data_IF_142380861552
#
_entry.id   IF_142380861552
#
_cell.length_a   1.000
_cell.length_b   1.000
_cell.length_c   1.000
_cell.angle_alpha   90.00
_cell.angle_beta   90.00
_cell.angle_gamma   90.00
#
_symmetry.space_group_name_H-M   'P 1'
#
loop_
_entity.id
_entity.type
_entity.pdbx_description
1 polymer ?
#
# COMPACT_ATOMS: atom_id res chain seq x y z
N UNK A 1 5.02 4.38 -1.82
CA UNK A 1 5.63 5.30 -3.37
C UNK A 1 4.68 5.26 -3.96
N UNK A 2 4.88 6.37 -5.05
CA UNK A 2 4.27 6.46 -5.84
C UNK A 2 4.51 5.44 -7.47
N UNK A 3 3.29 5.85 -8.18
CA UNK A 3 3.53 4.26 -8.85
C UNK A 3 3.96 5.54 -10.54
N UNK A 4 4.64 4.75 -11.54
CA UNK A 4 4.67 5.32 -12.74
C UNK A 4 3.91 4.06 -13.92
N UNK A 5 2.94 4.57 -14.93
CA UNK A 5 2.24 3.52 -15.94
C UNK A 5 3.11 3.92 -17.24
N UNK A 6 3.71 2.87 -18.20
CA UNK A 6 3.60 2.91 -19.24
C UNK A 6 3.22 2.06 -20.01
N UNK A 7 2.53 2.76 -21.11
CA UNK A 7 1.92 2.25 -22.06
C UNK A 7 2.63 2.68 -23.77
N UNK A 8 2.86 1.84 -24.06
CA UNK A 8 3.66 1.40 -24.95
C UNK A 8 2.84 1.60 -26.47
N UNK A 9 3.24 1.77 -27.43
CA UNK A 9 2.37 2.00 -28.86
C UNK A 9 1.87 0.47 -28.84
N UNK A 10 0.16 0.85 -29.11
CA UNK A 10 -0.53 -0.48 -29.39
C UNK A 10 -1.36 -0.51 -28.45
N UNK A 11 -1.03 -0.14 -27.13
CA UNK A 11 -1.55 -0.99 -25.96
C UNK A 11 -2.59 0.11 -25.39
N UNK A 12 -4.00 -0.85 -25.10
CA UNK A 12 -5.10 0.13 -24.76
C UNK A 12 -5.23 0.57 -22.93
N UNK A 13 -5.47 1.80 -22.70
CA UNK A 13 -5.33 1.68 -21.35
C UNK A 13 -6.86 0.98 -20.47
N UNK A 14 -6.37 0.75 -19.09
CA UNK A 14 -7.20 0.40 -18.34
C UNK A 14 -7.54 0.88 -17.12
N UNK A 15 -9.00 1.58 -17.61
CA UNK A 15 -9.72 2.56 -15.72
C UNK A 15 -9.93 1.34 -14.68
N UNK A 16 -9.79 0.21 -14.92
CA UNK A 16 -9.75 -0.36 -13.39
C UNK A 16 -7.95 -0.17 -12.98
N UNK A 17 -7.34 -0.45 -13.91
CA UNK A 17 -5.83 -0.43 -13.26
C UNK A 17 -5.43 1.16 -12.85
N UNK A 18 -5.64 1.96 -13.61
CA UNK A 18 -5.57 3.17 -13.07
C UNK A 18 -6.12 3.95 -12.37
N UNK A 19 -7.52 3.60 -11.84
CA UNK A 19 -8.16 3.35 -10.87
C UNK A 19 -7.57 3.26 -9.31
N UNK A 20 -6.73 2.08 -9.33
CA UNK A 20 -6.36 1.27 -8.37
C UNK A 20 -4.94 1.92 -8.26
N UNK A 21 -4.27 2.14 -9.40
CA UNK A 21 -3.10 3.45 -9.31
C UNK A 21 -3.18 4.69 -8.16
N UNK A 22 -4.30 5.29 -8.42
CA UNK A 22 -5.03 6.72 -7.91
C UNK A 22 -5.11 6.40 -6.37
N UNK A 23 -6.13 5.51 -6.25
CA UNK A 23 -6.39 4.92 -4.58
C UNK A 23 -4.96 4.47 -4.06
N UNK A 24 -4.26 4.12 -4.95
CA UNK A 24 -2.97 3.50 -4.07
C UNK A 24 -2.00 4.63 -3.58
N UNK A 25 -2.44 5.64 -5.05
CA UNK A 25 -1.23 6.88 -5.01
C UNK A 25 -2.45 8.35 -5.32
N UNK A 26 -2.88 8.51 -4.08
CA UNK A 26 -3.59 9.93 -3.88
C UNK A 26 -3.22 11.37 -3.97
N UNK A 27 -2.30 11.45 -4.11
CA UNK A 27 -1.82 13.28 -4.08
C UNK A 27 -1.29 13.57 -5.58
N UNK A 28 -2.50 13.33 -6.11
CA UNK A 28 -2.64 13.46 -7.65
C UNK A 28 -1.71 12.87 -8.82
N UNK A 29 -1.99 12.87 -9.78
CA UNK A 29 -1.89 12.62 -10.96
C UNK A 29 -1.41 13.53 -11.93
N UNK A 30 -1.09 12.78 -13.20
CA UNK A 30 -0.39 13.60 -14.34
C UNK A 30 -0.30 12.61 -15.71
N UNK A 31 0.30 13.11 -16.89
CA UNK A 31 0.81 12.23 -17.88
C UNK A 31 1.37 12.97 -19.04
N UNK A 32 2.35 12.38 -19.47
CA UNK A 32 3.18 13.09 -20.92
C UNK A 32 2.66 11.90 -22.46
N UNK A 33 3.16 12.27 -23.31
CA UNK A 33 2.60 12.23 -24.84
C UNK A 33 3.28 12.92 -26.00
N UNK A 34 3.46 12.54 -26.57
CA UNK A 34 4.05 13.07 -28.46
C UNK A 34 2.29 13.46 -28.86
N UNK A 35 2.76 15.07 -28.72
CA UNK A 35 1.87 16.02 -29.94
C UNK A 35 2.41 15.96 -30.82
N UNK A 36 1.57 15.52 -32.10
CA UNK A 36 2.28 15.54 -33.52
C UNK A 36 2.47 16.93 -34.06
N UNK A 37 0.95 17.92 -33.71
CA UNK A 37 0.80 18.58 -34.28
C UNK A 37 1.86 19.99 -33.66
N UNK A 38 2.14 19.83 -32.64
CA UNK A 38 3.28 20.50 -32.12
C UNK A 38 4.52 20.08 -32.26
N UNK A 39 4.56 18.79 -32.84
CA UNK A 39 6.33 18.37 -32.56
C UNK A 39 6.77 17.71 -31.54
N UNK A 40 5.97 18.18 -30.24
CA UNK A 40 6.36 18.09 -28.71
C UNK A 40 5.84 17.20 -28.06
N UNK A 41 6.85 16.62 -26.76
CA UNK A 41 6.19 16.52 -25.34
C UNK A 41 4.68 17.38 -25.06
N UNK A 42 3.51 16.53 -24.72
CA UNK A 42 2.53 17.63 -24.04
C UNK A 42 2.45 16.61 -22.59
N UNK A 43 2.85 17.49 -21.45
CA UNK A 43 2.78 17.07 -20.42
C UNK A 43 1.19 18.10 -19.67
N UNK A 44 0.48 17.18 -18.78
CA UNK A 44 -0.90 17.79 -18.19
C UNK A 44 -0.78 16.64 -16.85
N UNK A 45 -0.40 17.63 -15.67
CA UNK A 45 -0.36 17.04 -14.49
C UNK A 45 -1.13 17.74 -13.37
N UNK A 46 -1.44 17.43 -12.42
CA UNK A 46 -2.03 18.11 -11.40
C UNK A 46 -3.53 17.31 -10.80
N UNK A 47 -3.93 16.87 -11.55
CA UNK A 47 -5.16 15.90 -11.47
C UNK A 47 -4.83 15.88 -10.14
N UNK A 48 -6.17 15.94 -9.24
CA UNK A 48 -6.16 15.40 -7.74
C UNK A 48 -7.37 15.41 -7.86
N UNK A 49 -8.14 14.72 -8.69
CA UNK A 49 -9.20 12.99 -8.60
C UNK A 49 -8.98 12.86 -9.87
N UNK A 50 -9.59 11.28 -9.14
CA UNK A 50 -9.56 10.57 -10.28
C UNK A 50 -10.35 10.69 -11.35
N UNK A 51 -11.67 11.08 -11.68
CA UNK A 51 -12.23 11.30 -12.63
C UNK A 51 -11.86 12.64 -14.00
N UNK A 52 -11.54 13.53 -13.25
CA UNK A 52 -11.05 14.79 -14.27
C UNK A 52 -9.97 14.03 -14.83
N UNK A 53 -8.77 13.26 -14.46
CA UNK A 53 -7.62 12.45 -14.79
C UNK A 53 -8.11 11.75 -16.09
N UNK A 54 -9.39 10.57 -15.67
CA UNK A 54 -9.40 9.82 -16.89
C UNK A 54 -10.31 10.36 -17.72
N UNK A 55 -11.05 11.22 -17.58
CA UNK A 55 -11.48 12.47 -18.51
C UNK A 55 -10.59 12.53 -19.36
N UNK A 56 -9.20 13.16 -19.11
CA UNK A 56 -7.92 13.51 -19.84
C UNK A 56 -7.49 12.64 -20.38
N UNK A 57 -7.56 11.50 -20.20
CA UNK A 57 -6.71 9.98 -20.64
C UNK A 57 -7.34 8.97 -21.64
N UNK A 58 -8.53 8.82 -21.13
CA UNK A 58 -9.18 7.69 -21.66
C UNK A 58 -9.13 7.54 -23.47
N UNK A 59 -8.68 8.77 -23.85
CA UNK A 59 -9.34 8.94 -25.68
C UNK A 59 -7.55 9.55 -26.03
N UNK A 60 -6.55 8.98 -25.07
CA UNK A 60 -5.06 9.49 -25.88
C UNK A 60 -4.85 8.38 -27.03
N UNK A 61 -4.52 8.86 -28.01
CA UNK A 61 -3.70 8.19 -29.02
C UNK A 61 -2.89 7.03 -28.99
N UNK A 62 -3.49 5.80 -29.26
CA UNK A 62 -2.96 4.63 -29.10
C UNK A 62 -1.61 4.12 -29.45
N UNK A 63 -1.22 4.56 -31.00
CA UNK A 63 -0.20 4.77 -32.24
C UNK A 63 0.97 4.80 -31.53
N UNK A 64 1.35 5.40 -30.09
CA UNK A 64 2.47 6.07 -29.23
C UNK A 64 2.49 6.04 -28.15
N UNK A 65 3.82 5.99 -27.63
CA UNK A 65 4.03 5.81 -26.39
C UNK A 65 3.81 6.93 -25.23
N UNK A 66 2.59 6.68 -23.89
CA UNK A 66 2.16 7.09 -22.92
C UNK A 66 2.66 7.08 -21.83
N UNK A 67 3.10 7.78 -21.18
CA UNK A 67 3.68 8.03 -19.74
C UNK A 67 2.55 8.55 -18.72
N UNK A 68 2.22 7.70 -18.10
CA UNK A 68 1.26 8.13 -16.96
C UNK A 68 2.12 8.07 -15.16
N UNK A 69 1.60 9.04 -14.28
CA UNK A 69 2.21 9.41 -12.43
C UNK A 69 1.07 9.06 -11.70
N UNK A 70 1.45 8.13 -11.12
CA UNK A 70 0.56 8.44 -9.59
C UNK A 70 1.35 9.00 -8.44
N UNK A 71 0.68 9.78 -8.12
CA UNK A 71 2.06 11.03 -6.74
C UNK A 71 1.49 10.31 -4.71
N UNK A 72 2.90 9.65 -4.47
CA UNK A 72 2.64 9.66 -2.91
C UNK A 72 3.37 10.46 -3.05
N UNK A 73 3.15 11.74 -1.99
CA UNK A 73 4.69 12.79 -1.73
C UNK A 73 5.45 12.16 -0.57
N UNK A 74 6.78 12.43 -0.87
CA UNK A 74 7.69 11.98 0.07
C UNK A 74 8.33 13.21 0.27
N UNK A 75 8.58 13.92 -0.83
CA UNK A 75 9.03 15.50 -1.02
C UNK A 75 8.23 16.72 -1.58
N UNK A 76 8.31 17.96 -1.23
CA UNK A 76 7.27 18.60 -1.87
C UNK A 76 6.15 18.89 -1.67
N UNK A 77 4.93 19.49 -1.67
CA UNK A 77 4.33 19.88 -1.54
C UNK A 77 2.82 19.23 -2.13
N UNK A 78 1.86 19.00 -1.17
CA UNK A 78 1.24 18.14 -2.07
C UNK A 78 0.03 19.14 -2.92
N UNK A 79 0.59 19.15 -3.76
CA UNK A 79 -0.47 20.39 -5.12
C UNK A 79 0.35 19.79 -6.18
N UNK A 80 -0.55 20.70 -6.85
CA UNK A 80 -0.78 20.61 -8.52
C UNK A 80 0.56 20.45 -9.24
N UNK A 81 1.80 21.29 -9.09
CA UNK A 81 2.66 22.13 -9.83
C UNK A 81 3.70 21.07 -9.16
N UNK A 82 2.91 20.44 -8.04
CA UNK A 82 4.55 19.02 -7.78
C UNK A 82 4.54 17.42 -8.39
N UNK A 83 2.59 17.30 -8.75
CA UNK A 83 2.84 16.08 -9.67
C UNK A 83 3.67 16.17 -10.64
N UNK A 84 4.08 14.96 -10.91
CA UNK A 84 4.65 14.42 -11.94
C UNK A 84 3.51 13.85 -13.55
N UNK A 85 3.88 13.86 -14.86
CA UNK A 85 5.27 14.19 -14.82
C UNK A 85 5.58 15.97 -14.72
N UNK A 86 7.64 15.90 -15.08
CA UNK A 86 8.26 17.24 -15.57
C UNK A 86 8.32 17.59 -16.67
N UNK A 87 8.43 18.60 -17.26
CA UNK A 87 9.49 19.06 -17.93
C UNK A 87 11.25 18.64 -17.59
N UNK A 88 11.96 18.49 -18.51
CA UNK A 88 12.94 18.12 -18.36
C UNK A 88 14.14 19.53 -18.82
N UNK A 89 14.43 20.52 -17.36
CA UNK A 89 14.89 21.65 -17.61
C UNK A 89 15.85 21.75 -16.45
N UNK A 90 16.62 22.56 -16.35
CA UNK A 90 17.89 23.37 -15.15
C UNK A 90 16.29 24.46 -14.60
N UNK A 91 15.79 25.51 -14.89
CA UNK A 91 14.88 25.91 -14.52
C UNK A 91 13.57 25.44 -13.60
N UNK A 92 13.70 25.50 -12.56
CA UNK A 92 12.46 24.78 -11.57
C UNK A 92 10.83 24.89 -11.19
N UNK A 93 10.95 26.68 -11.90
CA UNK A 93 9.68 27.52 -11.96
C UNK A 93 9.45 26.56 -13.33
N UNK A 94 9.70 26.54 -14.16
CA UNK A 94 9.29 25.64 -15.35
C UNK A 94 8.87 24.08 -15.27
N UNK A 95 9.41 23.53 -14.50
CA UNK A 95 9.38 22.22 -13.87
C UNK A 95 7.78 22.29 -13.36
N UNK A 96 7.17 23.34 -12.62
CA UNK A 96 6.12 23.87 -11.84
C UNK A 96 4.61 23.76 -13.18
N UNK A 97 4.79 24.26 -14.29
CA UNK A 97 4.17 24.12 -15.24
C UNK A 97 2.81 22.93 -15.10
N UNK A 98 1.43 23.03 -15.49
CA UNK A 98 0.86 22.21 -15.18
C UNK A 98 -0.04 21.27 -16.45
N UNK A 99 0.16 22.66 -17.61
CA UNK A 99 0.05 21.93 -18.77
C UNK A 99 0.75 22.57 -20.10
N UNK A 100 1.72 21.91 -20.62
CA UNK A 100 2.96 22.49 -21.38
C UNK A 100 3.13 21.60 -22.31
N UNK A 101 3.90 21.82 -23.46
CA UNK A 101 4.57 21.14 -24.00
C UNK A 101 6.11 21.68 -24.26
N UNK A 102 7.05 20.28 -24.24
CA UNK A 102 8.35 20.31 -24.35
C UNK A 102 9.04 19.84 -25.16
N UNK A 103 10.85 19.06 -25.09
CA UNK A 103 11.28 18.15 -26.04
C UNK A 103 11.12 17.02 -25.03
N UNK A 104 11.21 17.49 -24.09
CA UNK A 104 11.64 15.66 -23.19
C UNK A 104 10.81 16.17 -21.57
N UNK A 105 9.99 15.09 -21.24
CA UNK A 105 9.80 15.41 -20.04
C UNK A 105 10.55 13.78 -19.33
N UNK A 106 9.69 14.32 -18.24
CA UNK A 106 10.07 12.82 -16.94
C UNK A 106 9.82 12.53 -15.97
N UNK A 107 9.51 11.73 -15.55
CA UNK A 107 8.50 10.30 -14.07
C UNK A 107 9.55 10.13 -13.56
N UNK A 108 9.73 10.09 -11.80
CA UNK A 108 10.36 9.45 -11.43
C UNK A 108 9.73 8.64 -9.80
N UNK A 109 10.21 7.62 -9.79
CA UNK A 109 9.47 7.03 -8.63
C UNK A 109 10.56 6.02 -7.84
N UNK A 110 10.30 6.59 -6.47
CA UNK A 110 11.40 6.58 -5.72
C UNK A 110 11.93 7.90 -4.61
N UNK A 111 12.67 7.82 -4.33
CA UNK A 111 13.10 8.81 -3.01
C UNK A 111 14.91 9.32 -3.57
N UNK A 112 14.80 10.40 -4.25
CA UNK A 112 16.47 11.43 -4.11
C UNK A 112 17.32 11.52 -3.05
N UNK A 113 17.33 11.18 -2.15
CA UNK A 113 18.07 11.39 -0.88
C UNK A 113 19.08 12.96 -0.80
N UNK A 114 19.77 12.73 -1.64
CA UNK A 114 21.23 13.90 -1.74
C UNK A 114 20.50 15.34 -2.42
N UNK A 115 18.85 14.64 -2.87
CA UNK A 115 18.23 16.21 -3.37
C UNK A 115 17.00 16.50 -2.61
N UNK A 116 17.19 15.81 -1.57
CA UNK A 116 15.59 16.49 -0.85
C UNK A 116 16.20 17.97 -0.61
N UNK A 117 14.94 18.86 -0.67
CA UNK A 117 14.95 19.96 -0.27
C UNK A 117 14.77 20.16 1.52
N UNK A 118 15.71 21.00 1.99
CA UNK A 118 15.84 21.13 3.25
C UNK A 118 14.65 21.32 4.37
N UNK A 119 13.62 21.77 3.45
CA UNK A 119 11.93 22.29 3.73
C UNK A 119 11.37 20.90 3.92
N UNK A 120 11.78 19.78 3.25
CA UNK A 120 10.58 18.65 3.03
C UNK A 120 9.61 18.82 2.11
N UNK A 121 8.32 18.36 3.03
CA UNK A 121 7.08 18.79 2.25
C UNK A 121 6.48 20.20 2.12
N UNK A 122 7.33 20.73 2.72
CA UNK A 122 7.17 22.27 2.34
C UNK A 122 7.35 23.26 1.85
N UNK A 123 8.49 22.29 0.87
CA UNK A 123 9.25 22.95 -0.01
C UNK A 123 7.96 23.07 -1.31
N UNK A 124 8.01 24.17 -2.36
CA UNK A 124 7.16 24.10 -3.85
C UNK A 124 8.13 23.61 -4.69
N UNK A 125 9.18 22.60 -4.34
CA UNK A 125 10.46 21.90 -5.33
C UNK A 125 10.04 20.41 -4.38
N UNK A 126 10.33 19.52 -5.28
CA UNK A 126 10.71 17.98 -4.75
C UNK A 126 12.15 17.44 -5.45
N UNK A 127 12.56 16.94 -4.80
CA UNK A 127 14.05 15.54 -4.93
C UNK A 127 13.90 15.72 -6.43
N UNK A 128 12.98 14.67 -6.77
CA UNK A 128 12.70 14.97 -8.39
C UNK A 128 12.96 16.00 -8.90
N UNK A 129 12.56 17.24 -8.84
CA UNK A 129 12.92 18.47 -9.76
C UNK A 129 14.47 19.21 -9.67
N UNK A 130 15.14 18.72 -8.59
CA UNK A 130 16.58 18.99 -8.00
C UNK A 130 17.26 17.87 -9.09
N UNK A 131 17.03 16.62 -8.71
CA UNK A 131 18.31 15.86 -9.95
C UNK A 131 17.75 16.06 -11.04
N UNK A 132 16.29 16.38 -11.54
CA UNK A 132 15.97 16.47 -13.09
C UNK A 132 16.73 17.86 -13.45
N UNK A 133 16.99 18.62 -12.96
CA UNK A 133 17.52 20.16 -13.20
C UNK A 133 19.05 20.10 -13.17
N UNK A 134 19.87 18.98 -12.38
CA UNK A 134 20.98 19.01 -11.78
C UNK A 134 21.74 18.04 -12.74
N UNK A 135 21.30 16.89 -12.56
CA UNK A 135 21.72 15.72 -13.57
C UNK A 135 21.45 15.49 -14.68
N UNK A 136 19.84 15.38 -14.72
CA UNK A 136 19.29 14.37 -16.08
C UNK A 136 19.30 15.67 -17.25
N UNK A 137 19.07 17.43 -17.16
CA UNK A 137 18.99 18.28 -18.12
C UNK A 137 20.27 18.43 -18.24
N UNK A 138 21.60 18.68 -17.71
CA UNK A 138 23.02 18.47 -18.38
C UNK A 138 23.22 17.54 -19.15
N UNK A 139 22.11 16.41 -19.18
CA UNK A 139 23.12 14.84 -20.20
C UNK A 139 21.62 15.37 -21.04
N UNK A 140 20.39 16.10 -21.42
CA UNK A 140 19.65 15.88 -22.11
C UNK A 140 19.89 15.41 -23.33
N UNK A 141 21.07 15.96 -24.20
CA UNK A 141 21.24 15.66 -25.57
C UNK A 141 21.98 14.52 -25.85
N UNK A 142 22.08 13.57 -24.56
CA UNK A 142 23.07 12.43 -25.07
C UNK A 142 22.19 11.19 -24.02
N UNK A 143 20.77 11.70 -24.05
CA UNK A 143 20.08 10.40 -22.98
C UNK A 143 19.58 9.36 -23.66
N UNK A 144 19.88 9.30 -25.29
CA UNK A 144 19.72 8.22 -25.91
C UNK A 144 20.77 7.23 -26.44
N UNK A 145 21.65 7.74 -25.64
CA UNK A 145 23.38 7.24 -25.94
C UNK A 145 23.26 5.91 -24.40
N UNK A 146 23.20 4.58 -24.81
CA UNK A 146 23.87 3.47 -23.55
C UNK A 146 24.26 4.10 -22.50
N UNK A 147 25.57 4.41 -23.09
CA UNK A 147 26.32 4.58 -22.07
C UNK A 147 25.67 6.06 -21.23
N UNK A 148 25.27 7.03 -21.71
CA UNK A 148 24.56 7.64 -20.85
C UNK A 148 23.39 6.98 -19.60
N UNK A 149 22.52 6.24 -20.43
CA UNK A 149 21.30 5.66 -19.30
C UNK A 149 22.38 4.46 -18.27
N UNK A 150 23.66 4.31 -18.65
CA UNK A 150 23.98 2.87 -17.62
C UNK A 150 24.43 4.13 -16.78
N UNK A 151 25.01 5.54 -16.89
CA UNK A 151 25.27 6.54 -15.79
C UNK A 151 24.58 6.69 -14.91
N UNK A 152 23.10 7.00 -15.72
CA UNK A 152 21.93 7.26 -14.61
C UNK A 152 21.48 6.04 -13.71
N UNK A 153 21.11 4.52 -14.54
CA UNK A 153 20.86 3.60 -13.52
C UNK A 153 21.69 4.05 -12.40
N UNK A 154 22.91 4.31 -12.28
CA UNK A 154 23.81 3.74 -11.47
C UNK A 154 23.68 5.15 -10.53
N UNK A 155 23.56 6.22 -10.79
CA UNK A 155 22.55 7.26 -10.27
C UNK A 155 21.55 7.02 -9.59
N UNK A 156 20.69 6.56 -10.07
CA UNK A 156 19.00 6.40 -9.54
C UNK A 156 19.52 5.47 -8.61
N UNK A 157 20.09 4.39 -8.26
CA UNK A 157 20.14 3.21 -7.52
C UNK A 157 18.63 2.34 -7.82
N UNK A 158 17.79 2.38 -6.74
CA UNK A 158 17.01 1.25 -7.08
C UNK A 158 15.65 2.10 -7.29
N UNK A 159 15.67 2.91 -7.49
CA UNK A 159 14.43 4.43 -8.62
C UNK A 159 14.19 3.58 -9.76
N UNK A 160 13.00 4.86 -9.87
CA UNK A 160 12.60 4.28 -11.11
C UNK A 160 12.50 5.54 -12.21
N UNK A 161 12.80 5.12 -13.74
CA UNK A 161 12.26 6.58 -14.41
C UNK A 161 11.93 6.18 -15.55
N UNK A 162 10.98 7.14 -15.80
CA UNK A 162 10.62 7.26 -17.41
C UNK A 162 10.59 8.34 -18.20
N UNK A 163 11.32 8.60 -19.43
CA UNK A 163 11.62 9.44 -19.70
C UNK A 163 11.27 9.46 -21.30
N UNK A 164 10.11 10.84 -21.50
CA UNK A 164 9.46 10.72 -23.12
C UNK A 164 10.32 11.78 -23.88
N UNK A 165 10.60 11.34 -25.34
CA UNK A 165 11.07 12.53 -25.58
C UNK A 165 10.44 12.56 -27.31
N UNK A 166 10.90 13.13 -28.37
CA UNK A 166 10.46 12.72 -29.72
C UNK A 166 11.37 11.54 -30.09
N UNK A 167 12.10 10.43 -29.46
CA UNK A 167 12.66 9.42 -29.90
C UNK A 167 12.35 7.92 -29.80
N UNK A 168 10.72 8.62 -28.80
CA UNK A 168 10.24 7.49 -27.88
C UNK A 168 10.82 7.50 -26.08
N UNK A 169 10.23 6.54 -25.45
CA UNK A 169 10.35 6.25 -24.36
C UNK A 169 11.85 5.47 -23.69
N UNK A 170 12.31 6.04 -22.78
CA UNK A 170 13.45 5.51 -22.19
C UNK A 170 12.97 5.10 -20.34
N UNK A 171 12.82 3.93 -20.06
CA UNK A 171 12.75 2.75 -19.34
C UNK A 171 13.76 2.59 -18.13
N UNK A 172 14.08 2.74 -17.25
CA UNK A 172 15.10 2.89 -16.30
C UNK A 172 14.83 2.23 -14.74
N UNK A 173 15.08 1.54 -14.52
CA UNK A 173 14.68 0.17 -13.36
C UNK A 173 13.83 -0.85 -13.49
N UNK A 174 13.15 -1.48 -12.86
CA UNK A 174 12.48 -3.02 -12.73
C UNK A 174 11.38 -2.47 -12.66
N UNK A 175 10.63 -3.00 -13.38
CA UNK A 175 9.23 -2.62 -14.01
C UNK A 175 8.26 -3.94 -14.26
N UNK A 176 7.50 -4.07 -13.35
CA UNK A 176 6.43 -5.37 -13.69
C UNK A 176 5.10 -4.90 -14.76
N UNK A 177 4.95 -5.96 -15.37
CA UNK A 177 4.26 -6.17 -16.75
C UNK A 177 2.96 -6.46 -16.51
N UNK A 178 1.71 -5.44 -16.37
CA UNK A 178 0.32 -6.26 -16.10
C UNK A 178 -0.12 -7.36 -17.30
N UNK A 179 -0.49 -8.91 -16.92
CA UNK A 179 -0.78 -9.54 -17.76
C UNK A 179 -1.93 -9.60 -18.27
N UNK A 180 -2.73 -8.49 -18.02
CA UNK A 180 -4.13 -8.19 -19.17
C UNK A 180 -3.87 -6.88 -19.94
N UNK A 181 -3.46 -6.29 -19.39
CA UNK A 181 -3.11 -5.25 -20.65
C UNK A 181 -2.01 -4.84 -21.02
N UNK A 182 -0.67 -5.41 -20.84
CA UNK A 182 0.64 -5.11 -21.28
C UNK A 182 1.22 -3.96 -20.59
N UNK A 183 0.73 -2.70 -20.30
CA UNK A 183 1.06 -1.70 -19.43
C UNK A 183 2.11 -2.39 -18.19
N UNK A 184 3.57 -1.31 -18.45
CA UNK A 184 4.67 -1.15 -17.71
C UNK A 184 4.20 -0.64 -16.44
N UNK A 185 4.21 -1.16 -15.33
CA UNK A 185 4.15 -0.80 -13.86
C UNK A 185 5.48 -0.49 -12.94
N UNK A 186 5.72 0.57 -12.59
CA UNK A 186 7.14 0.73 -11.81
C UNK A 186 6.99 0.02 -10.08
N UNK A 187 5.94 -0.36 -10.02
CA UNK A 187 5.33 -1.02 -9.11
C UNK A 187 4.22 -1.74 -8.99
N UNK A 188 3.69 -2.80 -7.84
CA UNK A 188 2.16 -2.88 -8.02
C UNK A 188 0.79 -2.58 -7.95
N UNK A 189 1.09 -1.26 -7.53
CA UNK A 189 -0.24 -0.40 -7.47
C UNK A 189 -0.80 0.24 -7.94
N UNK A 190 -0.97 -0.97 -9.15
CA UNK A 190 -2.31 -1.55 -10.14
C UNK A 190 -3.30 -2.26 -10.07
N UNK A 191 -2.32 -3.28 -9.01
CA UNK A 191 -3.17 -4.18 -8.48
C UNK A 191 -4.63 -3.97 -7.60
N UNK A 192 -5.51 -4.71 -7.45
CA UNK A 192 -6.29 -4.23 -7.01
C UNK A 192 -6.38 -4.97 -5.34
N UNK A 193 -6.03 -4.25 -4.56
CA UNK A 193 -5.41 -4.54 -2.97
C UNK A 193 -6.42 -5.76 -2.83
N UNK A 194 -6.25 -6.91 -3.23
CA UNK A 194 -7.27 -7.94 -2.34
C UNK A 194 -6.80 -7.62 -0.78
N UNK A 195 -7.95 -7.81 -0.31
CA UNK A 195 -7.67 -8.10 1.29
C UNK A 195 -7.46 -9.67 1.47
N UNK A 196 -6.37 -10.24 0.83
CA UNK A 196 -5.94 -11.45 0.88
C UNK A 196 -5.11 -11.33 2.02
N UNK A 197 -5.55 -11.71 3.42
CA UNK A 197 -4.67 -12.58 4.07
C UNK A 197 -3.70 -13.31 3.52
N UNK A 198 -2.88 -13.51 2.81
CA UNK A 198 -1.89 -14.13 1.55
C UNK A 198 -0.69 -14.53 2.82
N UNK A 199 -0.86 -15.47 3.59
CA UNK A 199 -0.06 -16.15 4.52
C UNK A 199 1.38 -16.61 3.23
N UNK A 200 2.25 -16.06 3.54
CA UNK A 200 3.70 -16.31 2.85
C UNK A 200 4.31 -16.45 3.48
N UNK A 201 4.82 -17.08 4.68
CA UNK A 201 6.39 -17.18 5.22
C UNK A 201 7.09 -16.79 4.36
N UNK A 202 8.33 -15.78 4.64
CA UNK A 202 9.27 -15.57 4.22
C UNK A 202 9.99 -14.37 5.44
N UNK A 203 11.20 -14.71 5.86
CA UNK A 203 11.77 -14.22 6.78
C UNK A 203 11.91 -12.52 6.86
N UNK A 204 11.74 -12.04 7.93
CA UNK A 204 11.19 -10.52 8.14
C UNK A 204 10.08 -10.04 8.49
N UNK A 205 8.84 -11.05 8.80
CA UNK A 205 7.54 -10.22 9.02
C UNK A 205 6.81 -9.18 9.72
N UNK A 206 6.65 -8.14 9.05
CA UNK A 206 6.33 -7.10 9.36
C UNK A 206 4.35 -7.37 9.32
N UNK A 207 4.07 -8.02 10.35
CA UNK A 207 2.64 -8.06 10.40
C UNK A 207 2.01 -6.93 10.33
N UNK A 208 1.07 -6.93 9.35
CA UNK A 208 0.63 -5.44 8.79
C UNK A 208 -0.80 -5.07 9.87
N UNK A 209 -0.19 -4.65 10.79
CA UNK A 209 -1.00 -3.92 12.02
C UNK A 209 -2.22 -3.13 11.58
N UNK A 210 -3.29 -3.19 11.77
CA UNK A 210 -4.37 -1.91 11.16
C UNK A 210 -3.82 -1.05 12.28
N UNK A 211 -3.15 0.21 11.44
CA UNK A 211 -2.96 1.41 12.81
C UNK A 211 -4.16 2.19 12.27
N UNK A 212 -4.54 2.57 14.02
CA UNK A 212 -5.45 3.36 14.36
C UNK A 212 -4.91 4.62 14.61
N UNK A 213 -5.46 5.87 14.19
CA UNK A 213 -4.87 7.04 14.72
C UNK A 213 -6.16 7.99 14.60
N UNK A 214 -5.95 8.98 15.81
CA UNK A 214 -6.90 9.68 16.15
C UNK A 214 -6.34 11.20 15.67
N UNK A 215 -7.96 11.60 14.94
CA UNK A 215 -7.95 12.67 14.99
C UNK A 215 -9.03 13.76 15.96
N UNK A 216 -9.03 15.64 16.37
CA UNK A 216 -9.88 16.19 15.95
C UNK A 216 -10.60 16.61 14.74
N UNK A 217 -11.70 17.01 15.35
CA UNK A 217 -12.81 17.32 13.94
C UNK A 217 -13.51 18.75 14.31
N UNK A 218 -13.29 19.63 13.32
CA UNK A 218 -14.50 20.84 13.70
C UNK A 218 -15.62 20.56 13.09
N UNK A 219 -17.05 20.42 13.24
CA UNK A 219 -17.62 19.97 12.20
C UNK A 219 -18.09 21.56 11.37
N UNK A 220 -18.24 21.66 10.05
CA UNK A 220 -19.04 22.99 9.85
C UNK A 220 -20.12 23.01 10.01
N UNK A 221 -20.32 24.78 10.35
CA UNK A 221 -21.32 25.30 11.22
C UNK A 221 -22.81 25.23 10.33
N UNK A 222 -23.77 24.44 10.75
CA UNK A 222 -24.97 24.43 10.10
C UNK A 222 -25.32 22.82 9.47
N UNK A 223 -24.79 22.11 9.54
CA UNK A 223 -24.21 20.76 8.86
C UNK A 223 -24.53 19.78 10.02
N UNK A 224 -26.13 19.03 10.00
CA UNK A 224 -26.37 18.33 10.64
C UNK A 224 -26.14 16.85 10.62
N UNK A 225 -25.50 16.91 9.15
CA UNK A 225 -24.83 15.22 9.08
C UNK A 225 -23.92 14.62 9.18
N UNK A 226 -23.02 16.02 9.37
CA UNK A 226 -21.59 15.95 9.13
C UNK A 226 -20.57 14.70 9.35
N UNK A 227 -20.67 14.24 10.66
CA UNK A 227 -20.64 12.51 10.55
C UNK A 227 -20.47 11.66 9.01
N UNK A 228 -22.16 11.64 9.16
CA UNK A 228 -21.92 10.87 7.29
C UNK A 228 -21.44 11.05 6.19
N UNK A 229 -21.19 12.49 5.97
CA UNK A 229 -20.29 13.16 5.29
C UNK A 229 -18.61 12.96 4.99
N UNK A 230 -18.46 13.37 6.13
CA UNK A 230 -16.76 13.18 7.01
C UNK A 230 -16.55 11.11 6.41
N UNK A 231 -17.62 10.64 7.06
CA UNK A 231 -17.64 8.89 6.94
C UNK A 231 -17.18 8.78 5.49
N UNK A 232 -18.21 9.25 4.53
CA UNK A 232 -18.62 9.11 2.92
C UNK A 232 -16.81 9.51 2.29
N UNK A 233 -16.31 10.99 2.84
CA UNK A 233 -15.42 11.41 2.33
C UNK A 233 -13.97 10.90 2.82
N UNK A 234 -13.86 10.10 4.16
CA UNK A 234 -12.86 8.99 4.45
C UNK A 234 -12.75 8.05 3.42
N UNK A 235 -13.44 7.39 3.43
CA UNK A 235 -14.21 6.34 2.74
C UNK A 235 -13.34 6.67 1.32
N UNK A 236 -13.66 7.85 0.72
CA UNK A 236 -13.28 8.10 -0.82
C UNK A 236 -11.68 7.90 -1.03
N UNK A 237 -11.18 8.12 0.47
CA UNK A 237 -9.82 7.98 0.93
C UNK A 237 -9.29 6.64 1.45
N UNK A 238 -10.07 5.77 1.52
CA UNK A 238 -9.51 4.43 1.28
C UNK A 238 -9.76 4.34 3.47
N UNK A 239 -9.89 4.92 4.07
CA UNK A 239 -9.79 4.94 5.38
C UNK A 239 -11.18 4.91 6.23
N UNK A 240 -11.53 4.01 7.03
CA UNK A 240 -12.62 3.89 7.81
C UNK A 240 -12.78 4.96 8.34
N UNK A 241 -13.71 5.14 9.41
CA UNK A 241 -14.21 5.55 10.39
C UNK A 241 -14.51 4.60 11.77
N UNK A 242 -13.61 4.18 12.15
CA UNK A 242 -14.14 3.44 13.53
C UNK A 242 -14.37 3.67 14.78
N UNK A 243 -14.67 4.80 14.96
CA UNK A 243 -14.78 5.18 15.72
C UNK A 243 -15.16 6.85 15.94
N UNK A 244 -16.28 7.35 16.45
CA UNK A 244 -16.58 8.81 16.72
C UNK A 244 -17.12 9.33 18.12
N UNK A 245 -16.60 9.65 18.59
CA UNK A 245 -16.82 10.34 20.53
C UNK A 245 -16.44 12.16 20.41
N UNK A 246 -17.31 12.56 21.37
CA UNK A 246 -17.18 14.15 21.95
C UNK A 246 -16.36 14.05 23.56
N UNK A 247 -15.57 15.14 23.87
CA UNK A 247 -15.58 15.17 24.49
C UNK A 247 -14.77 16.24 25.17
N UNK A 248 -15.25 17.03 26.23
CA UNK A 248 -15.01 18.27 26.74
C UNK A 248 -15.33 19.38 25.46
N UNK A 249 -16.49 19.36 24.58
CA UNK A 249 -16.76 20.11 23.59
C UNK A 249 -16.33 19.78 22.16
N UNK A 250 -15.35 18.73 22.09
CA UNK A 250 -14.60 18.57 20.90
C UNK A 250 -15.00 17.27 20.70
N UNK A 251 -14.80 17.17 19.51
CA UNK A 251 -15.26 15.72 18.38
C UNK A 251 -13.99 15.52 17.92
N UNK A 252 -13.82 14.04 18.40
CA UNK A 252 -12.62 12.90 17.68
C UNK A 252 -13.03 12.23 16.78
N UNK A 253 -12.45 11.82 15.92
CA UNK A 253 -12.41 10.68 14.81
C UNK A 253 -11.61 9.81 14.88
N UNK A 254 -10.96 8.51 15.12
CA UNK A 254 -10.17 7.77 14.78
C UNK A 254 -10.70 6.46 13.55
N UNK A 255 -9.31 6.89 12.93
CA UNK A 255 -9.09 5.84 11.68
C UNK A 255 -8.70 4.87 11.69
N UNK A 256 -8.90 3.80 10.85
CA UNK A 256 -8.30 2.98 10.46
C UNK A 256 -6.97 2.93 9.45
N UNK A 257 -6.54 4.01 9.26
CA UNK A 257 -5.76 4.66 8.38
C UNK A 257 -5.24 5.82 8.72
N UNK A 258 -3.76 6.57 7.66
CA UNK A 258 -3.20 7.85 8.26
C UNK A 258 -4.10 8.21 6.74
N UNK A 259 -4.74 9.55 7.57
CA UNK A 259 -5.07 10.89 6.65
C UNK A 259 -4.27 12.26 6.73
N UNK A 260 -4.13 12.72 5.57
CA UNK A 260 -3.64 14.44 6.08
C UNK A 260 -4.42 15.24 6.04
N UNK A 261 -4.33 16.00 6.69
CA UNK A 261 -5.38 17.41 6.98
C UNK A 261 -5.91 17.58 5.68
N UNK A 262 -4.62 18.01 4.82
CA UNK A 262 -5.20 19.37 3.89
C UNK A 262 -6.58 18.73 3.18
N UNK A 263 -6.90 17.30 3.07
CA UNK A 263 -7.85 16.53 2.01
C UNK A 263 -8.99 16.87 3.10
N UNK A 264 -8.72 17.30 4.57
CA UNK A 264 -10.01 16.98 5.47
C UNK A 264 -10.10 18.92 6.13
N UNK A 265 -9.59 19.75 5.15
CA UNK A 265 -9.90 21.18 6.06
C UNK A 265 -10.92 21.86 5.85
N UNK A 266 -11.98 21.39 5.20
CA UNK A 266 -13.35 21.44 5.86
C UNK A 266 -13.79 21.14 6.94
N UNK A 267 -13.10 20.25 7.70
CA UNK A 267 -13.08 19.97 8.76
C UNK A 267 -12.60 19.98 10.40
N UNK A 268 -12.07 20.99 9.63
CA UNK A 268 -10.68 21.25 10.55
C UNK A 268 -9.91 20.36 11.00
N UNK A 269 -9.38 19.21 10.24
CA UNK A 269 -8.73 17.79 10.80
C UNK A 269 -7.32 18.04 11.21
N UNK A 270 -7.12 17.18 12.59
CA UNK A 270 -5.93 17.74 13.43
C UNK A 270 -5.28 16.24 14.26
N UNK A 271 -4.10 15.79 13.18
CA UNK A 271 -3.95 14.65 13.96
C UNK A 271 -3.89 14.80 15.72
N UNK A 272 -4.05 13.82 16.81
CA UNK A 272 -3.97 13.80 17.77
C UNK A 272 -2.39 12.89 18.31
N UNK A 273 -2.86 11.54 17.91
CA UNK A 273 -2.15 10.45 18.71
C UNK A 273 -2.22 9.23 17.57
N UNK A 274 -1.30 8.48 17.52
CA UNK A 274 -1.22 6.99 17.65
C UNK A 274 -1.83 6.25 18.34
N UNK A 275 -3.00 5.44 18.18
CA UNK A 275 -3.66 4.57 19.37
C UNK A 275 -3.14 3.18 18.74
N UNK A 276 -2.19 3.15 20.22
CA UNK A 276 -1.60 1.39 19.89
C UNK A 276 -2.68 0.61 20.57
N UNK A 277 -2.86 -0.14 20.44
CA UNK A 277 -3.98 -1.14 20.75
C UNK A 277 -5.42 -0.97 21.13
N UNK A 278 -5.71 -0.26 19.80
CA UNK A 278 -6.88 0.30 19.90
C UNK A 278 -7.53 -1.09 19.99
N UNK A 279 -9.21 -1.36 20.32
CA UNK A 279 -9.63 -2.11 20.38
C UNK A 279 -11.01 -2.08 19.89
N UNK A 280 -11.51 -2.49 18.60
CA UNK A 280 -12.54 -1.76 17.89
C UNK A 280 -13.83 -1.94 18.41
N UNK A 281 -14.27 -0.60 18.32
CA UNK A 281 -15.72 -0.75 19.05
C UNK A 281 -16.68 -2.07 19.15
N UNK A 282 -17.31 -2.18 19.99
CA UNK A 282 -17.73 -3.80 19.73
C UNK A 282 -19.49 -3.30 18.31
N UNK A 283 -18.80 -3.95 17.19
CA UNK A 283 -19.60 -3.87 16.57
C UNK A 283 -20.11 -5.55 17.30
N UNK A 284 -21.94 -5.37 17.84
CA UNK A 284 -22.90 -6.55 18.20
C UNK A 284 -22.44 -7.36 18.76
N UNK A 285 -21.95 -7.78 19.85
CA UNK A 285 -21.76 -8.60 20.73
C UNK A 285 -21.61 -9.64 19.54
N UNK A 286 -20.06 -9.69 19.17
CA UNK A 286 -19.45 -11.05 18.37
C UNK A 286 -18.99 -11.79 19.50
N UNK A 287 -19.54 -12.79 19.89
CA UNK A 287 -19.63 -14.06 20.66
C UNK A 287 -17.90 -14.05 20.79
N UNK A 288 -17.50 -14.24 21.96
CA UNK A 288 -16.23 -13.94 22.38
C UNK A 288 -15.84 -15.21 21.71
N UNK A 289 -14.91 -15.83 20.87
CA UNK A 289 -14.27 -16.77 20.19
C UNK A 289 -13.26 -17.41 21.52
N UNK A 290 -13.48 -18.06 21.85
CA UNK A 290 -12.78 -18.91 23.12
C UNK A 290 -11.77 -19.81 22.48
N UNK A 291 -10.71 -20.13 22.80
CA UNK A 291 -10.20 -20.91 22.00
C UNK A 291 -9.56 -22.32 23.35
N UNK A 292 -9.18 -23.38 23.13
CA UNK A 292 -8.41 -24.48 23.72
C UNK A 292 -7.37 -24.52 23.43
N UNK A 293 -6.22 -24.39 24.48
CA UNK A 293 -4.98 -24.67 23.95
C UNK A 293 -4.60 -26.21 24.35
N UNK A 294 -4.24 -27.23 23.32
CA UNK A 294 -4.01 -28.67 23.55
C UNK A 294 -2.58 -28.77 23.11
N UNK A 295 -2.17 -29.12 24.55
CA UNK A 295 -0.35 -29.63 24.77
C UNK A 295 -0.61 -31.02 24.47
N UNK A 296 0.28 -31.32 23.52
CA UNK A 296 0.44 -32.95 23.15
C UNK A 296 1.60 -33.36 23.59
N UNK A 297 1.59 -34.32 23.98
CA UNK A 297 2.72 -35.27 24.62
C UNK A 297 2.69 -36.50 24.27
N UNK A 298 3.85 -37.27 23.82
CA UNK A 298 3.95 -39.00 23.78
C UNK A 298 3.48 -39.45 25.29
N UNK A 299 3.05 -41.09 25.22
CA UNK A 299 2.96 -41.27 26.35
C UNK A 299 4.46 -41.80 27.27
N UNK A 300 4.14 -41.06 28.56
CA UNK A 300 5.47 -41.75 28.95
C UNK A 300 6.34 -40.67 29.01
N UNK A 301 6.44 -39.70 27.95
CA UNK A 301 7.33 -38.07 28.00
C UNK A 301 8.48 -38.45 27.33
N UNK A 302 9.23 -39.59 27.15
CA UNK A 302 10.52 -40.54 26.97
C UNK A 302 10.66 -40.28 25.34
N UNK A 303 9.43 -40.32 24.54
CA UNK A 303 9.90 -40.33 22.90
C UNK A 303 9.24 -39.15 22.01
N UNK A 304 10.24 -38.79 21.78
CA UNK A 304 10.28 -37.47 20.62
C UNK A 304 9.08 -37.59 20.17
N UNK A 305 8.19 -36.76 19.67
CA UNK A 305 6.68 -36.50 18.68
C UNK A 305 7.12 -36.74 17.40
N UNK A 306 6.73 -37.65 16.47
CA UNK A 306 7.47 -37.05 15.22
C UNK A 306 6.31 -37.37 14.31
N UNK A 307 6.00 -36.81 12.67
CA UNK A 307 5.00 -36.47 12.03
C UNK A 307 3.79 -36.89 12.08
N UNK A 308 4.24 -38.22 11.85
CA UNK A 308 3.13 -39.14 11.95
C UNK A 308 2.23 -39.25 12.99
N UNK A 309 2.56 -39.05 14.47
CA UNK A 309 2.28 -39.26 15.80
C UNK A 309 1.02 -37.58 15.47
N UNK A 310 2.02 -36.86 15.01
CA UNK A 310 0.94 -35.41 14.80
C UNK A 310 -0.23 -35.82 14.21
N UNK A 311 -0.06 -36.11 12.83
CA UNK A 311 -0.32 -35.92 12.13
C UNK A 311 -2.23 -37.00 12.36
N UNK A 312 -1.91 -37.84 13.23
CA UNK A 312 -2.73 -38.79 13.83
C UNK A 312 -3.78 -38.12 15.12
N UNK A 313 -2.96 -37.15 15.81
CA UNK A 313 -3.52 -35.99 16.40
C UNK A 313 -4.19 -34.92 16.04
N UNK A 314 -3.20 -34.47 15.09
CA UNK A 314 -4.28 -33.24 14.62
C UNK A 314 -5.88 -33.87 13.83
N UNK A 315 -5.31 -35.19 13.14
CA UNK A 315 -6.98 -35.41 12.70
C UNK A 315 -7.85 -36.31 13.62
N UNK A 316 -7.40 -36.26 14.78
CA UNK A 316 -8.23 -36.84 15.56
C UNK A 316 -8.78 -35.45 16.55
N UNK A 317 -8.19 -34.43 16.91
CA UNK A 317 -8.92 -33.09 17.01
C UNK A 317 -9.22 -32.78 16.11
N UNK A 318 -9.42 -32.80 14.93
CA UNK A 318 -10.49 -31.95 13.57
C UNK A 318 -11.74 -32.81 13.80
N UNK A 319 -11.36 -34.15 13.94
CA UNK A 319 -12.34 -35.07 13.85
C UNK A 319 -13.80 -34.48 15.24
N UNK A 320 -12.71 -34.18 16.28
CA UNK A 320 -13.88 -34.12 17.63
C UNK A 320 -14.09 -32.46 17.98
N UNK A 321 -13.37 -31.89 17.52
CA UNK A 321 -13.26 -30.11 17.81
C UNK A 321 -13.56 -29.15 16.86
N UNK A 322 -13.37 -29.27 15.37
CA UNK A 322 -12.89 -28.49 14.38
C UNK A 322 -11.78 -28.46 13.55
N UNK A 323 -11.62 -26.82 13.26
CA UNK A 323 -10.09 -26.54 12.50
C UNK A 323 -9.11 -26.58 13.53
N UNK A 324 -7.95 -26.94 13.45
CA UNK A 324 -6.64 -27.22 14.43
C UNK A 324 -5.51 -26.09 14.01
N UNK A 325 -4.78 -25.13 14.72
CA UNK A 325 -3.46 -24.95 14.01
C UNK A 325 -2.51 -25.47 15.10
N UNK A 326 -1.69 -26.07 14.53
CA UNK A 326 -0.38 -26.19 14.53
C UNK A 326 0.82 -25.42 15.17
N UNK A 327 1.39 -24.86 16.37
CA UNK A 327 2.24 -23.86 16.59
C UNK A 327 3.51 -24.76 17.42
N UNK A 328 3.96 -25.68 17.02
CA UNK A 328 4.78 -26.81 17.06
C UNK A 328 6.41 -25.76 16.72
N UNK A 329 6.08 -24.93 16.12
CA UNK A 329 7.35 -24.13 15.49
C UNK A 329 7.47 -22.70 15.86
N UNK A 330 6.62 -22.16 17.19
CA UNK A 330 6.44 -21.33 17.93
C UNK A 330 6.76 -21.65 19.23
N UNK A 331 7.12 -22.60 19.81
CA UNK A 331 6.87 -23.45 21.13
C UNK A 331 8.71 -23.43 21.72
N UNK A 332 8.60 -22.72 22.66
CA UNK A 332 10.42 -23.49 23.11
C UNK A 332 10.41 -24.77 23.79
N UNK A 333 9.43 -25.41 24.26
CA UNK A 333 9.29 -26.74 24.18
C UNK A 333 8.64 -27.46 23.24
N UNK A 334 9.99 -28.48 22.58
CA UNK A 334 9.18 -29.37 21.76
C UNK A 334 8.39 -30.38 21.92
N UNK A 335 7.02 -29.82 22.46
CA UNK A 335 5.85 -30.94 22.65
C UNK A 335 5.00 -29.90 21.45
N UNK A 336 4.19 -30.38 20.88
CA UNK A 336 3.41 -29.94 19.78
C UNK A 336 2.33 -29.37 20.90
N UNK A 337 1.65 -28.27 20.33
CA UNK A 337 1.13 -27.44 20.89
C UNK A 337 0.08 -27.17 19.76
N UNK A 338 -1.55 -27.63 20.07
CA UNK A 338 -2.24 -27.49 19.12
C UNK A 338 -3.50 -25.93 19.82
N UNK A 339 -3.91 -25.12 18.74
CA UNK A 339 -5.12 -24.63 19.05
C UNK A 339 -6.22 -25.41 18.58
N UNK A 340 -7.36 -25.55 19.23
CA UNK A 340 -8.14 -25.79 19.20
C UNK A 340 -9.56 -24.87 18.90
N UNK A 341 -10.58 -24.24 18.19
CA UNK A 341 -11.03 -23.24 17.73
C UNK A 341 -12.64 -23.96 17.52
N UNK A 342 -13.74 -23.37 18.23
CA UNK A 342 -15.35 -24.08 18.56
C UNK A 342 -15.40 -23.25 17.09
N UNK A 343 -15.19 -22.72 16.35
CA UNK A 343 -15.30 -22.02 15.10
C UNK A 343 -14.74 -22.21 13.83
N UNK A 344 -15.67 -22.10 12.65
CA UNK A 344 -14.84 -22.84 11.41
C UNK A 344 -14.09 -21.68 10.68
N UNK A 345 -13.30 -20.12 11.27
CA UNK A 345 -12.75 -19.79 10.74
C UNK A 345 -12.00 -19.10 11.49
N UNK A 346 -10.39 -19.10 11.61
CA UNK A 346 -9.51 -18.81 12.45
C UNK A 346 -9.25 -17.16 11.99
N UNK A 347 -9.85 -16.08 12.73
CA UNK A 347 -9.74 -14.39 11.99
C UNK A 347 -8.99 -14.02 13.55
N UNK A 348 -7.66 -13.71 13.35
CA UNK A 348 -6.42 -12.92 13.87
C UNK A 348 -5.18 -13.05 13.91
N UNK A 349 -4.43 -12.47 14.65
CA UNK A 349 -2.95 -12.68 14.46
C UNK A 349 -2.61 -13.81 15.48
N UNK A 350 -1.25 -14.32 15.66
CA UNK A 350 -1.20 -15.53 16.56
C UNK A 350 -1.23 -15.13 18.17
N UNK A 351 -1.16 -13.69 18.54
CA UNK A 351 -0.84 -12.92 19.53
C UNK A 351 -2.54 -12.56 19.82
N UNK A 352 -3.33 -12.21 19.27
CA UNK A 352 -4.68 -12.33 19.51
C UNK A 352 -5.21 -14.00 20.01
N UNK A 353 -5.10 -14.76 19.24
CA UNK A 353 -5.27 -15.91 19.53
C UNK A 353 -4.89 -16.54 20.67
N UNK A 354 -3.36 -16.03 21.08
CA UNK A 354 -2.69 -16.33 22.43
C UNK A 354 -3.64 -15.54 23.88
N UNK A 355 -3.67 -14.78 23.43
CA UNK A 355 -4.56 -13.52 24.34
C UNK A 355 -5.88 -13.77 25.20
N UNK A 356 -6.44 -15.17 23.70
CA UNK A 356 -8.06 -15.47 23.81
C UNK A 356 -8.06 -16.83 24.40
N UNK A 357 -7.07 -17.66 24.92
CA UNK A 357 -6.88 -18.63 25.11
C UNK A 357 -7.21 -18.87 26.65
N UNK A 358 -8.52 -19.62 27.28
CA UNK A 358 -8.98 -19.62 28.35
C UNK A 358 -8.60 -21.12 29.35
N UNK A 359 -7.76 -21.67 28.19
CA UNK A 359 -7.41 -23.26 29.25
C UNK A 359 -6.67 -23.37 28.06
N UNK A 360 -5.94 -24.88 28.61
CA UNK A 360 -5.10 -25.74 28.28
C UNK A 360 -5.44 -27.22 28.93
N UNK A 361 -5.72 -27.99 27.38
CA UNK A 361 -6.00 -29.46 27.55
C UNK A 361 -4.24 -30.20 27.28
N UNK A 362 -4.25 -31.54 28.00
CA UNK A 362 -3.30 -31.69 27.29
C UNK A 362 -3.67 -32.97 26.48
N UNK A 363 -3.26 -33.36 25.30
CA UNK A 363 -3.40 -34.46 24.42
C UNK A 363 -2.43 -35.33 24.54
N UNK A 364 -2.52 -36.47 24.51
CA UNK A 364 -1.66 -37.79 25.12
C UNK A 364 -1.86 -38.82 23.92
N UNK A 365 -0.61 -39.03 22.66
CA UNK A 365 -0.80 -39.91 22.21
C UNK A 365 -0.56 -41.40 22.55
N UNK A 366 -1.40 -42.66 22.40
CA UNK A 366 -0.78 -43.91 23.19
C UNK A 366 -0.19 -44.47 22.01
N UNK A 367 1.24 -44.84 22.49
CA UNK A 367 1.86 -45.71 21.50
C UNK A 367 1.91 -47.10 21.44
N UNK A 368 1.20 -47.46 22.37
CA UNK A 368 0.57 -48.87 22.47
C UNK A 368 -0.73 -49.23 21.50
N UNK A 369 -1.34 -48.17 21.26
CA UNK A 369 -2.85 -48.53 20.71
C UNK A 369 -2.64 -47.34 19.37
N UNK A 370 -1.81 -46.77 19.09
CA UNK A 370 -2.22 -45.60 18.06
C UNK A 370 -3.44 -44.50 18.36
N UNK A 371 -3.92 -44.62 19.58
CA UNK A 371 -5.03 -43.58 19.61
C UNK A 371 -5.02 -42.50 20.39
N UNK A 372 -5.30 -41.41 20.02
CA UNK A 372 -5.05 -40.02 20.91
C UNK A 372 -6.05 -39.82 22.00
N UNK A 373 -5.84 -39.49 23.31
CA UNK A 373 -7.10 -38.75 24.09
C UNK A 373 -6.81 -37.62 24.81
N UNK A 374 -7.40 -36.58 25.14
CA UNK A 374 -7.38 -35.69 25.97
C UNK A 374 -7.62 -35.52 27.47
N UNK A 375 -6.99 -35.11 28.15
CA UNK A 375 -6.87 -35.01 29.54
C UNK A 375 -6.93 -33.72 30.34
N UNK A 376 -8.73 -33.44 31.04
CA UNK A 376 -8.46 -32.17 31.43
C UNK A 376 -8.13 -31.83 32.30
#
# INVERSE_FOLDING_TARGET
MCVIAYASKGIQLSEKEFRNCFINNKDGAGFMVYDDQKKKIHIRKGFMDFDSFWQAVKDLPTDRDRVFHFRIATSGKISPECCHPFVLSDNLETMRETDVFTDVGFSHNGVMSDFTPKEGMLSPYSDTMYFGAQVLYPLRDKLYKESTQYLIKKAMGTNKYAILGKKGAIILGNWNTSSETGIQYSNASYEERKNTYSYYGSCGGYASYTHYYEYTVVPPVGEKDWLANFTKLAEGYGVSVVEHYEELGRHYVVLDGWVQSPYFTRYGLKYCSYVSGYKTPKAEEKVKTTYTMIKCVANGGKTPMNQEKMNKMMEFIEGENGSVWDLTENTKDKSCVFFVTNFNHLSGSLDDILYSVVGTVKGVYDDTTGTVRLEA
#
